data_IF_378266143642
#
_entry.id   IF_378266143642
#
_cell.length_a   1.000
_cell.length_b   1.000
_cell.length_c   1.000
_cell.angle_alpha   90.00
_cell.angle_beta   90.00
_cell.angle_gamma   90.00
#
_symmetry.space_group_name_H-M   'P 1'
#
loop_
_entity.id
_entity.type
_entity.pdbx_description
1 polymer ?
#
# COMPACT_ATOMS: atom_id res chain seq x y z
N UNK A 1 43.06 -5.37 -5.65
CA UNK A 1 41.52 -5.49 -5.36
C UNK A 1 41.35 -3.78 -4.63
N UNK A 2 39.33 -3.94 -5.54
CA UNK A 2 39.31 -2.72 -5.62
C UNK A 2 38.72 -2.51 -4.07
N UNK A 3 38.39 -3.03 -2.88
CA UNK A 3 37.98 -2.67 -1.88
C UNK A 3 38.49 -1.28 -1.63
N UNK A 4 37.58 -0.61 -0.52
CA UNK A 4 37.95 0.63 0.48
C UNK A 4 37.12 0.44 1.62
N UNK A 5 38.47 1.23 2.65
CA UNK A 5 37.46 1.16 3.93
C UNK A 5 38.24 2.80 4.39
N UNK A 6 37.53 3.96 4.72
CA UNK A 6 38.01 4.71 4.89
C UNK A 6 37.68 5.72 5.88
N UNK A 7 38.04 6.27 6.92
CA UNK A 7 37.72 7.11 8.37
C UNK A 7 37.99 8.29 7.79
N UNK A 8 37.96 9.38 8.09
CA UNK A 8 38.05 10.32 7.44
C UNK A 8 37.45 11.84 8.78
N UNK A 9 38.32 12.29 9.64
CA UNK A 9 38.02 13.25 10.84
C UNK A 9 38.14 14.58 10.57
N UNK A 10 38.74 14.69 9.28
CA UNK A 10 38.72 16.60 8.95
C UNK A 10 37.51 17.07 8.99
N UNK A 11 37.91 18.63 9.79
CA UNK A 11 36.69 19.46 10.10
C UNK A 11 36.19 19.82 9.07
N UNK A 12 34.43 19.68 8.96
CA UNK A 12 34.38 20.23 7.73
C UNK A 12 33.77 18.87 6.79
N UNK A 13 34.52 17.96 6.74
CA UNK A 13 34.61 16.92 5.76
C UNK A 13 34.72 15.55 6.45
N UNK A 14 34.19 15.09 7.35
CA UNK A 14 33.94 13.99 8.34
C UNK A 14 33.69 12.76 7.51
N UNK A 15 33.91 11.52 7.16
CA UNK A 15 33.49 10.83 6.73
C UNK A 15 33.67 9.46 6.77
N UNK A 16 32.53 8.19 7.30
CA UNK A 16 33.20 6.99 7.45
C UNK A 16 32.14 6.27 6.11
N UNK A 17 33.37 5.76 5.17
CA UNK A 17 33.19 5.29 3.71
C UNK A 17 33.80 3.54 3.63
N UNK A 18 32.72 2.51 3.55
CA UNK A 18 33.16 1.10 3.05
C UNK A 18 32.55 1.14 1.25
N UNK A 19 33.64 0.41 0.43
CA UNK A 19 32.95 0.35 -0.86
C UNK A 19 33.64 -1.18 -1.13
N UNK A 20 33.12 -1.87 -1.50
CA UNK A 20 33.46 -3.70 -1.98
C UNK A 20 33.91 -2.93 -3.92
N UNK A 21 34.62 -4.05 -4.13
CA UNK A 21 35.10 -3.71 -5.92
C UNK A 21 34.10 -3.88 -6.68
N UNK A 22 32.47 -4.76 -6.53
CA UNK A 22 31.26 -4.66 -7.12
C UNK A 22 30.85 -2.85 -7.38
N UNK A 23 31.36 -2.23 -6.62
CA UNK A 23 30.40 -0.68 -6.13
C UNK A 23 29.30 -0.85 -5.42
N UNK A 24 29.41 -1.78 -4.84
CA UNK A 24 28.72 -1.35 -3.52
C UNK A 24 29.22 -0.81 -2.81
N UNK A 25 28.23 -0.21 -1.98
CA UNK A 25 28.84 0.94 -0.73
C UNK A 25 28.31 1.10 0.43
N UNK A 26 28.82 1.69 1.73
CA UNK A 26 28.03 2.63 2.88
C UNK A 26 28.56 3.41 3.18
N UNK A 27 28.21 4.61 3.29
CA UNK A 27 28.63 5.52 3.46
C UNK A 27 27.82 6.45 4.73
N UNK A 28 28.45 7.59 5.65
CA UNK A 28 28.10 8.24 6.42
C UNK A 28 28.69 9.52 6.38
N UNK A 29 28.13 10.57 6.38
CA UNK A 29 28.72 12.20 5.70
C UNK A 29 28.71 12.75 7.17
N UNK A 30 29.39 13.84 6.75
CA UNK A 30 29.57 15.12 8.19
C UNK A 30 28.42 15.38 8.38
N UNK A 31 27.54 15.43 7.92
CA UNK A 31 26.18 15.84 8.31
C UNK A 31 24.95 14.89 8.67
N UNK A 32 25.96 13.78 9.52
CA UNK A 32 25.28 12.23 9.47
C UNK A 32 24.22 11.53 8.46
N UNK A 33 24.09 12.18 7.44
CA UNK A 33 23.24 11.09 5.85
C UNK A 33 24.45 10.36 5.71
N UNK A 34 23.23 9.05 6.18
CA UNK A 34 23.62 7.45 5.89
C UNK A 34 23.15 7.07 4.50
N UNK A 35 24.00 6.69 3.75
CA UNK A 35 23.65 6.53 1.96
C UNK A 35 24.39 4.60 2.23
N UNK A 36 23.23 4.27 1.81
CA UNK A 36 23.29 2.64 1.22
C UNK A 36 23.74 2.47 -0.46
N UNK A 37 24.48 1.68 -0.92
CA UNK A 37 24.35 1.44 -2.40
C UNK A 37 24.49 -0.07 -2.67
N UNK A 38 23.53 -0.21 -3.25
CA UNK A 38 23.54 -2.32 -3.50
C UNK A 38 23.27 -2.22 -4.63
N UNK A 39 24.74 -2.87 -5.55
CA UNK A 39 24.77 -3.09 -7.07
C UNK A 39 23.98 -4.41 -7.50
N UNK A 40 23.71 -5.12 -6.54
CA UNK A 40 22.74 -6.64 -7.45
C UNK A 40 21.61 -6.94 -6.14
N UNK A 41 21.29 -7.79 -5.69
CA UNK A 41 20.44 -7.82 -4.68
C UNK A 41 21.01 -7.49 -3.07
N UNK A 42 19.54 -7.00 -2.54
CA UNK A 42 20.09 -6.58 -1.35
C UNK A 42 19.27 -7.56 0.02
N UNK A 43 19.52 -7.99 0.74
CA UNK A 43 18.64 -9.27 1.90
C UNK A 43 18.75 -8.66 3.11
N UNK A 44 17.74 -8.46 3.62
CA UNK A 44 17.46 -8.21 5.03
C UNK A 44 16.80 -8.86 5.57
N UNK A 45 17.46 -10.18 6.31
CA UNK A 45 16.62 -11.23 7.16
C UNK A 45 16.76 -10.85 8.73
N UNK A 46 15.67 -10.53 9.13
CA UNK A 46 15.29 -9.92 10.92
C UNK A 46 14.38 -11.17 11.41
N UNK A 47 14.83 -12.16 12.11
CA UNK A 47 14.69 -13.36 12.99
C UNK A 47 13.39 -13.07 14.01
N UNK A 48 14.06 -11.62 14.69
CA UNK A 48 12.87 -10.81 15.43
C UNK A 48 12.13 -9.81 15.26
N UNK A 49 11.72 -8.30 15.73
CA UNK A 49 10.57 -7.76 15.36
C UNK A 49 11.80 -6.93 14.40
N UNK A 50 11.45 -5.96 13.47
CA UNK A 50 11.62 -5.12 12.73
C UNK A 50 11.09 -3.40 13.09
N UNK A 51 11.97 -2.82 13.32
CA UNK A 51 11.35 -1.41 13.81
C UNK A 51 11.47 -0.26 13.00
N UNK A 52 10.97 0.68 12.46
CA UNK A 52 11.56 1.29 11.39
C UNK A 52 10.38 2.82 11.85
N UNK A 53 11.03 3.80 12.49
CA UNK A 53 10.71 5.74 12.74
C UNK A 53 11.40 6.45 12.21
N UNK A 54 10.43 6.99 11.07
CA UNK A 54 11.02 8.17 10.04
C UNK A 54 10.25 9.73 10.23
N UNK A 55 10.76 10.62 10.90
CA UNK A 55 10.23 11.95 11.06
C UNK A 55 9.67 12.25 9.60
N UNK A 56 10.34 12.18 9.27
CA UNK A 56 10.49 13.18 7.50
C UNK A 56 9.61 12.16 6.63
N UNK A 57 9.68 12.51 5.34
CA UNK A 57 9.29 11.64 4.20
C UNK A 57 9.69 10.12 3.77
N UNK A 58 8.82 9.41 3.67
CA UNK A 58 9.20 7.86 3.75
C UNK A 58 8.92 7.90 1.65
N UNK A 59 9.48 7.61 1.37
CA UNK A 59 9.57 7.16 -0.58
C UNK A 59 10.21 5.96 -1.08
N UNK A 60 9.44 5.25 -1.59
CA UNK A 60 10.02 3.78 -2.28
C UNK A 60 9.61 3.95 -3.41
N UNK A 61 10.42 4.07 -4.23
CA UNK A 61 10.21 3.67 -6.10
C UNK A 61 10.69 2.15 -6.76
N UNK A 62 10.03 1.03 -7.17
CA UNK A 62 10.43 0.16 -7.34
C UNK A 62 9.86 -0.19 -8.78
N UNK A 63 10.79 -0.24 -9.61
CA UNK A 63 10.54 -0.71 -10.90
C UNK A 63 9.97 -1.95 -11.41
N UNK A 64 10.01 -3.08 -10.82
CA UNK A 64 9.45 -4.07 -10.36
C UNK A 64 8.33 -4.46 -9.68
N UNK A 65 8.32 -5.81 -9.03
CA UNK A 65 7.02 -6.39 -9.14
C UNK A 65 7.20 -5.71 -6.90
N UNK A 66 5.87 -5.66 -6.51
CA UNK A 66 6.34 -5.59 -4.55
C UNK A 66 5.33 -6.45 -4.16
N UNK A 67 5.49 -7.17 -3.62
CA UNK A 67 5.04 -8.41 -2.94
C UNK A 67 4.90 -7.90 -1.26
N UNK A 68 3.79 -8.34 -0.69
CA UNK A 68 3.95 -8.14 1.18
C UNK A 68 3.38 -9.86 1.68
N UNK A 69 3.93 -10.16 1.67
CA UNK A 69 3.23 -11.60 2.89
C UNK A 69 3.14 -11.64 4.40
N UNK A 70 1.90 -11.62 4.90
CA UNK A 70 1.82 -11.48 6.28
C UNK A 70 1.27 -12.73 6.80
N UNK A 71 2.11 -13.18 7.84
CA UNK A 71 1.06 -14.08 8.61
C UNK A 71 1.87 -15.44 7.79
N UNK A 72 2.79 -15.98 7.07
CA UNK A 72 3.15 -17.07 5.95
C UNK A 72 2.98 -18.31 6.87
N UNK A 73 3.13 -18.81 8.28
CA UNK A 73 3.14 -19.79 9.12
C UNK A 73 1.70 -20.56 9.32
N UNK A 74 0.64 -19.31 9.13
CA UNK A 74 -0.61 -19.62 9.98
C UNK A 74 -0.89 -19.60 11.18
N UNK A 75 0.35 -19.53 12.02
CA UNK A 75 0.02 -19.76 13.49
C UNK A 75 -0.36 -19.02 14.74
N UNK A 76 -0.48 -17.40 14.29
CA UNK A 76 -0.99 -16.72 15.03
C UNK A 76 -1.58 -15.65 14.39
N UNK A 77 -3.00 -14.77 14.86
CA UNK A 77 -3.41 -13.79 14.24
C UNK A 77 -2.65 -13.12 13.76
N UNK A 78 -2.49 -12.64 12.93
CA UNK A 78 -1.98 -11.30 12.31
C UNK A 78 -2.12 -10.31 11.32
N UNK A 79 -2.12 -8.65 11.56
CA UNK A 79 -2.92 -8.55 10.55
C UNK A 79 -2.17 -7.14 10.20
N UNK A 80 -1.98 -7.18 8.35
CA UNK A 80 -1.46 -6.00 7.80
C UNK A 80 -2.09 -4.53 8.10
N UNK A 81 -1.78 -3.42 8.85
CA UNK A 81 -2.37 -2.57 9.08
C UNK A 81 -2.14 -1.16 8.47
N UNK A 82 -3.06 -0.44 7.94
CA UNK A 82 -2.68 0.65 6.77
C UNK A 82 -3.38 2.02 8.19
N UNK A 83 -2.85 2.62 8.76
CA UNK A 83 -3.86 3.63 9.87
C UNK A 83 -2.82 5.10 8.82
N UNK A 84 -3.58 5.80 8.80
CA UNK A 84 -3.04 7.11 8.38
C UNK A 84 -4.08 8.35 9.49
N UNK A 85 -3.67 8.88 9.82
CA UNK A 85 -4.01 9.92 11.10
C UNK A 85 -4.38 11.45 10.66
N UNK A 86 -4.82 12.74 10.80
CA UNK A 86 -4.35 13.69 11.25
C UNK A 86 -4.68 14.51 9.41
N UNK A 87 -5.94 14.97 8.59
CA UNK A 87 -5.92 15.64 7.40
C UNK A 87 -5.40 14.52 6.33
N UNK A 88 -4.85 13.58 6.60
CA UNK A 88 -3.77 12.72 5.10
C UNK A 88 -5.05 11.79 4.67
N UNK A 89 -4.65 11.39 3.49
CA UNK A 89 -5.44 10.75 2.44
C UNK A 89 -4.20 9.16 1.97
N UNK A 90 -5.27 7.90 1.90
CA UNK A 90 -4.61 6.88 1.54
C UNK A 90 -4.57 7.39 0.03
N UNK A 91 -4.24 6.96 -1.48
CA UNK A 91 -4.21 6.94 -2.23
C UNK A 91 -3.88 6.01 -3.35
N UNK A 92 -4.86 5.10 -4.05
CA UNK A 92 -4.62 4.04 -4.58
C UNK A 92 -5.03 4.06 -5.97
N UNK A 93 -3.90 3.99 -6.80
CA UNK A 93 -3.85 4.46 -8.14
C UNK A 93 -3.11 3.32 -9.25
N UNK A 94 -4.13 2.84 -10.32
CA UNK A 94 -3.43 1.74 -11.49
C UNK A 94 -3.68 2.75 -12.77
N UNK A 95 -2.50 3.03 -13.19
CA UNK A 95 -2.93 3.46 -14.55
C UNK A 95 -3.57 2.46 -15.73
N UNK A 96 -2.51 1.49 -16.03
CA UNK A 96 -3.42 0.24 -16.45
C UNK A 96 -3.30 -1.02 -15.57
N UNK A 97 -3.62 -1.66 -15.17
CA UNK A 97 -4.60 -2.62 -15.28
C UNK A 97 -5.73 -2.94 -14.21
N UNK A 98 -5.95 -3.35 -13.16
CA UNK A 98 -6.97 -3.94 -11.83
C UNK A 98 -6.58 -3.82 -10.62
N UNK A 99 -7.87 -3.10 -9.91
CA UNK A 99 -7.42 -3.39 -8.40
C UNK A 99 -8.35 -4.30 -7.78
N UNK A 100 -7.85 -5.31 -7.56
CA UNK A 100 -8.20 -6.65 -6.63
C UNK A 100 -8.66 -6.77 -5.54
N UNK A 101 -10.00 -6.51 -5.25
CA UNK A 101 -9.87 -7.20 -3.74
C UNK A 101 -10.59 -7.95 -3.30
N UNK A 102 -10.33 -9.16 -2.29
CA UNK A 102 -10.55 -10.09 -2.68
C UNK A 102 -10.48 -10.96 -1.06
N UNK A 103 -11.42 -11.81 -0.35
CA UNK A 103 -11.38 -12.71 0.75
C UNK A 103 -11.95 -14.30 0.56
N UNK A 104 -11.56 -15.00 0.83
CA UNK A 104 -11.94 -16.61 0.46
C UNK A 104 -13.50 -16.67 1.91
N UNK A 105 -12.71 -16.01 2.76
CA UNK A 105 -13.82 -16.68 3.89
C UNK A 105 -14.32 -15.57 5.14
N UNK A 106 -14.25 -14.37 4.32
CA UNK A 106 -14.48 -13.02 5.32
C UNK A 106 -15.16 -11.83 4.47
N UNK A 107 -15.30 -10.85 4.71
CA UNK A 107 -16.29 -9.66 4.62
C UNK A 107 -15.33 -8.73 3.74
N UNK A 108 -15.66 -8.21 3.27
CA UNK A 108 -14.93 -6.53 2.64
C UNK A 108 -15.98 -5.51 3.09
N UNK A 109 -15.42 -4.74 4.27
CA UNK A 109 -16.50 -4.03 4.79
C UNK A 109 -15.99 -2.28 4.13
N UNK A 110 -16.77 -1.58 4.08
CA UNK A 110 -16.57 -0.22 3.42
C UNK A 110 -17.29 0.94 4.19
N UNK A 111 -16.48 1.71 5.37
CA UNK A 111 -17.37 2.46 6.13
C UNK A 111 -16.85 3.79 5.94
N UNK A 112 -17.84 4.68 5.45
CA UNK A 112 -17.60 6.07 5.77
C UNK A 112 -18.49 6.44 6.32
N UNK A 113 -17.85 8.11 6.99
CA UNK A 113 -18.49 9.06 7.70
C UNK A 113 -19.31 9.96 7.02
N UNK A 114 -18.84 10.08 5.65
CA UNK A 114 -19.71 11.32 4.64
C UNK A 114 -19.97 9.93 3.74
N UNK A 115 -19.60 10.08 2.72
CA UNK A 115 -19.54 9.50 1.17
C UNK A 115 -18.67 8.08 0.85
N UNK A 116 -19.28 7.22 -0.23
CA UNK A 116 -18.84 6.39 -0.58
C UNK A 116 -19.31 6.90 -1.82
N UNK A 117 -18.05 6.92 -2.90
CA UNK A 117 -18.58 7.13 -4.58
C UNK A 117 -18.18 6.20 -5.43
N UNK A 118 -18.81 5.83 -6.23
CA UNK A 118 -18.47 4.68 -7.53
C UNK A 118 -18.96 5.28 -8.08
N UNK A 119 -17.70 4.99 -9.38
CA UNK A 119 -18.38 6.04 -10.79
C UNK A 119 -17.72 4.91 -11.74
N UNK A 120 -17.74 4.58 -12.77
CA UNK A 120 -17.48 3.43 -13.76
C UNK A 120 -18.30 3.94 -15.05
N UNK A 121 -17.04 3.70 -15.83
CA UNK A 121 -17.26 4.28 -17.47
C UNK A 121 -18.40 3.54 -17.80
N UNK A 122 -17.95 2.82 -17.68
CA UNK A 122 -19.00 1.09 -18.30
C UNK A 122 -19.93 0.43 -17.34
N UNK A 123 -19.88 0.39 -16.03
CA UNK A 123 -20.80 -0.09 -15.33
C UNK A 123 -20.05 -0.82 -14.03
N UNK A 124 -21.45 -0.78 -12.91
CA UNK A 124 -21.13 -1.31 -11.40
C UNK A 124 -21.83 -2.54 -11.60
N UNK A 125 -20.88 -4.11 -11.71
CA UNK A 125 -21.54 -5.03 -11.30
C UNK A 125 -21.50 -5.50 -9.93
N UNK A 126 -23.20 -6.07 -9.27
CA UNK A 126 -23.09 -6.74 -8.20
C UNK A 126 -23.62 -7.88 -8.06
N UNK A 127 -23.73 -8.82 -7.69
CA UNK A 127 -23.86 -9.94 -7.56
C UNK A 127 -23.44 -10.95 -5.99
N UNK A 128 -24.88 -11.40 -5.72
CA UNK A 128 -25.05 -11.97 -4.42
C UNK A 128 -26.63 -12.81 -4.21
N UNK A 129 -26.54 -13.57 -3.17
CA UNK A 129 -27.79 -13.79 -2.85
C UNK A 129 -28.84 -12.92 -2.56
N UNK A 130 -28.78 -11.84 -1.50
CA UNK A 130 -29.00 -11.02 -0.70
C UNK A 130 -28.45 -9.31 -1.21
N UNK A 131 -29.26 -8.67 -2.48
CA UNK A 131 -29.09 -7.02 -1.90
C UNK A 131 -29.59 -6.29 -1.02
N UNK A 132 -29.42 -5.66 -0.13
CA UNK A 132 -30.12 -4.93 0.27
C UNK A 132 -29.24 -3.34 0.48
N UNK A 133 -30.23 -2.74 0.71
CA UNK A 133 -29.86 -1.16 0.69
C UNK A 133 -31.38 -0.80 1.80
N UNK A 134 -30.86 0.14 3.03
CA UNK A 134 -31.83 0.91 4.19
C UNK A 134 -31.37 2.18 4.20
N UNK A 135 -32.23 3.23 4.18
CA UNK A 135 -31.90 4.18 3.82
C UNK A 135 -32.64 5.08 4.36
N UNK A 136 -31.97 6.25 5.54
CA UNK A 136 -32.88 7.17 6.33
C UNK A 136 -33.19 8.47 5.68
N UNK A 137 -32.69 8.95 4.64
CA UNK A 137 -32.87 9.91 3.59
C UNK A 137 -33.86 9.51 2.40
N UNK A 138 -33.34 10.27 2.11
CA UNK A 138 -33.72 9.87 0.03
C UNK A 138 -33.35 9.21 -0.87
N UNK A 139 -33.68 8.24 -1.38
CA UNK A 139 -33.56 7.47 -2.83
C UNK A 139 -33.49 7.84 -3.89
N UNK A 140 -32.07 8.68 -4.52
CA UNK A 140 -32.77 9.49 -5.86
C UNK A 140 -32.24 8.35 -6.71
N UNK A 141 -32.64 7.41 -7.82
CA UNK A 141 -32.78 6.68 -8.82
C UNK A 141 -32.52 7.70 -10.36
N UNK A 142 -31.74 7.75 -10.89
CA UNK A 142 -31.38 8.97 -12.56
C UNK A 142 -31.16 8.31 -13.28
N UNK A 143 -31.92 7.58 -14.65
CA UNK A 143 -31.81 6.56 -15.27
C UNK A 143 -32.47 7.29 -16.77
N UNK A 144 -30.98 7.18 -17.68
CA UNK A 144 -31.15 8.33 -19.07
C UNK A 144 -31.50 7.18 -19.99
N UNK A 145 -31.68 5.90 -19.83
CA UNK A 145 -31.89 4.69 -20.81
C UNK A 145 -32.90 4.03 -20.11
N UNK A 146 -32.40 2.40 -20.58
CA UNK A 146 -33.59 1.61 -19.88
C UNK A 146 -33.46 1.33 -18.57
N UNK A 147 -34.03 1.06 -17.89
CA UNK A 147 -34.21 0.40 -16.10
C UNK A 147 -35.20 -0.72 -16.11
N UNK A 148 -34.32 -1.99 -16.14
CA UNK A 148 -35.32 -3.05 -16.00
C UNK A 148 -34.85 -3.96 -15.10
N UNK A 149 -35.93 -4.14 -14.51
CA UNK A 149 -36.26 -4.80 -13.45
C UNK A 149 -37.37 -6.40 -13.62
N UNK A 150 -36.47 -7.45 -13.07
CA UNK A 150 -36.98 -8.83 -13.25
C UNK A 150 -36.50 -9.49 -11.89
N UNK A 151 -38.07 -10.42 -11.84
CA UNK A 151 -38.03 -10.98 -10.44
C UNK A 151 -38.86 -12.18 -10.11
N UNK A 152 -39.28 -13.12 -9.63
CA UNK A 152 -40.66 -13.80 -9.12
C UNK A 152 -41.39 -13.23 -8.72
N UNK A 153 -41.34 -12.06 -7.72
CA UNK A 153 -42.34 -10.88 -7.10
C UNK A 153 -41.30 -9.75 -7.17
N UNK A 154 -41.54 -8.30 -7.63
CA UNK A 154 -41.72 -6.70 -7.72
C UNK A 154 -42.64 -6.68 -6.73
N UNK A 155 -42.50 -5.63 -5.71
CA UNK A 155 -43.32 -4.85 -4.65
C UNK A 155 -43.04 -3.46 -5.05
N UNK A 156 -43.58 -2.96 -5.37
CA UNK A 156 -43.27 -1.31 -5.84
C UNK A 156 -44.29 -0.93 -4.69
N UNK A 157 -44.38 -0.12 -3.55
CA UNK A 157 -45.52 0.82 -2.82
C UNK A 157 -44.91 2.23 -2.96
#
# INVERSE_FOLDING_TARGET
>A
GGHLREYDDTVGAKRIHERHASGSSYEILDDGTKITRVKKDNYDLVTGDHYAHIKGNHSTTVDGGVRVFVNADATADSNYTIEVGNNANVNIQVNKGNINLHTTDGDINLKSGKNIQLDAAQGIYMKGNLYSAEIDGTWLEKVTGNNTKTGKKINLN
#
